data_IF_666955142642
#
_entry.id   IF_666955142642
#
_cell.length_a   1.000
_cell.length_b   1.000
_cell.length_c   1.000
_cell.angle_alpha   90.00
_cell.angle_beta   90.00
_cell.angle_gamma   90.00
#
_symmetry.space_group_name_H-M   'P 1'
#
loop_
_entity.id
_entity.type
_entity.pdbx_description
1 polymer ?
#
# COMPACT_ATOMS: atom_id res chain seq x y z
N UNK A 1 -11.84 2.09 -2.08
CA UNK A 1 -10.93 2.42 -2.47
C UNK A 1 -10.17 1.72 -4.23
N UNK A 2 -9.35 0.24 -3.57
CA UNK A 2 -9.06 -0.41 -4.37
C UNK A 2 -9.84 -0.74 -6.07
N UNK A 3 -10.97 -0.73 -5.47
CA UNK A 3 -11.91 -0.93 -6.63
C UNK A 3 -12.19 0.02 -7.35
N UNK A 4 -12.51 1.69 -7.35
CA UNK A 4 -12.20 2.99 -7.68
C UNK A 4 -11.10 2.57 -8.26
N UNK A 5 -10.22 2.47 -8.22
CA UNK A 5 -8.86 2.29 -8.84
C UNK A 5 -8.17 1.68 -9.68
N UNK A 6 -8.60 0.06 -9.50
CA UNK A 6 -8.21 -1.27 -9.94
C UNK A 6 -6.96 -1.63 -9.49
N UNK A 7 -6.68 -1.11 -8.38
CA UNK A 7 -5.32 -1.61 -7.92
C UNK A 7 -5.95 -2.46 -6.77
N UNK A 8 -4.83 -3.92 -6.83
CA UNK A 8 -5.49 -5.34 -6.01
C UNK A 8 -5.16 -4.81 -4.53
N UNK A 9 -5.63 -4.90 -3.64
CA UNK A 9 -5.46 -5.33 -2.41
C UNK A 9 -4.67 -6.56 -1.75
N UNK A 10 -3.95 -7.05 -1.21
CA UNK A 10 -3.23 -7.67 -0.65
C UNK A 10 -2.91 -7.13 0.88
N UNK A 11 -3.52 -8.14 1.60
CA UNK A 11 -3.53 -8.45 3.20
C UNK A 11 -2.47 -9.27 3.66
N UNK A 12 -1.44 -8.61 4.64
CA UNK A 12 -0.58 -9.52 5.15
C UNK A 12 -0.88 -9.72 6.56
N UNK A 13 -1.16 -10.99 7.12
CA UNK A 13 -1.01 -10.92 9.07
C UNK A 13 0.00 -10.86 9.75
N UNK A 14 -0.25 -10.63 10.53
CA UNK A 14 -1.42 -10.34 11.14
C UNK A 14 -2.30 -9.37 11.09
N UNK A 15 -3.30 -9.24 11.15
CA UNK A 15 -4.58 -8.22 10.75
C UNK A 15 -5.17 -8.10 12.22
N UNK A 16 -5.35 -6.29 12.06
CA UNK A 16 -5.94 -5.62 13.50
C UNK A 16 -7.45 -5.94 13.49
N UNK A 17 -7.77 -6.81 12.28
CA UNK A 17 -9.15 -6.90 12.14
C UNK A 17 -9.38 -7.83 11.78
N UNK A 18 -11.21 -8.38 11.96
CA UNK A 18 -11.39 -9.66 11.65
C UNK A 18 -12.04 -9.53 9.66
N UNK A 19 -12.09 -10.01 8.84
CA UNK A 19 -12.53 -10.41 7.75
C UNK A 19 -13.66 -11.44 7.29
N UNK A 20 -13.88 -11.89 8.70
CA UNK A 20 -15.55 -12.44 8.32
C UNK A 20 -16.45 -11.91 7.81
N UNK A 21 -18.02 -12.79 7.40
CA UNK A 21 -18.70 -12.29 6.41
C UNK A 21 -19.52 -11.32 7.49
N UNK A 22 -19.74 -11.22 8.83
CA UNK A 22 -20.24 -10.63 9.50
C UNK A 22 -19.44 -8.98 9.40
N UNK A 23 -18.37 -8.98 9.97
CA UNK A 23 -17.42 -7.94 10.20
C UNK A 23 -17.77 -7.34 9.12
N UNK A 24 -17.89 -7.52 7.87
CA UNK A 24 -17.54 -7.45 6.40
C UNK A 24 -18.91 -6.25 6.10
N UNK A 25 -19.96 -7.06 6.98
CA UNK A 25 -21.16 -6.70 6.53
C UNK A 25 -21.27 -5.46 7.32
N UNK A 26 -20.95 -5.41 8.57
CA UNK A 26 -21.50 -4.13 9.45
C UNK A 26 -20.70 -3.04 8.77
N UNK A 27 -19.83 -3.22 8.27
CA UNK A 27 -18.62 -1.78 7.58
C UNK A 27 -19.41 -1.35 6.59
N UNK A 28 -20.16 -2.02 6.10
CA UNK A 28 -21.14 -2.04 5.10
C UNK A 28 -21.09 -1.99 3.80
N UNK A 29 -19.53 -2.90 3.56
CA UNK A 29 -18.98 -3.43 2.27
C UNK A 29 -19.62 -4.51 1.78
N UNK A 30 -19.75 -4.47 0.64
CA UNK A 30 -20.63 -5.34 -0.37
C UNK A 30 -19.57 -6.67 -0.66
N UNK A 31 -20.11 -7.42 -0.69
CA UNK A 31 -19.20 -9.10 -0.64
C UNK A 31 -18.55 -9.05 -2.05
N UNK A 32 -19.06 -8.41 -2.78
CA UNK A 32 -18.07 -8.33 -4.64
C UNK A 32 -16.90 -7.94 -4.17
N UNK A 33 -17.00 -6.66 -3.20
CA UNK A 33 -15.47 -6.23 -3.12
C UNK A 33 -14.32 -7.13 -2.50
N UNK A 34 -14.80 -8.39 -1.30
CA UNK A 34 -14.05 -9.12 -1.15
C UNK A 34 -13.61 -10.47 -1.54
N UNK A 35 -13.56 -10.56 -2.72
CA UNK A 35 -13.41 -11.36 -4.28
C UNK A 35 -12.60 -10.75 -4.83
N UNK A 36 -11.92 -9.38 -4.48
CA UNK A 36 -10.72 -8.90 -5.09
C UNK A 36 -9.94 -8.68 -3.97
N UNK A 37 -10.09 -9.07 -3.01
CA UNK A 37 -9.10 -8.83 -1.95
C UNK A 37 -8.05 -10.28 -1.32
N UNK A 38 -6.47 -10.30 -1.69
CA UNK A 38 -5.92 -11.37 -1.29
C UNK A 38 -5.20 -11.43 0.52
N UNK A 39 -5.32 -12.19 1.27
CA UNK A 39 -4.64 -12.49 2.28
C UNK A 39 -3.49 -13.42 2.13
N UNK A 40 -2.55 -13.02 2.86
CA UNK A 40 -1.15 -13.68 2.88
C UNK A 40 -1.18 -13.56 4.45
N UNK A 41 -0.12 -15.25 4.37
CA UNK A 41 0.13 -15.86 5.84
C UNK A 41 1.36 -14.63 6.54
N UNK A 42 2.19 -14.13 5.77
CA UNK A 42 3.53 -13.16 5.70
C UNK A 42 3.83 -12.45 4.83
N UNK A 43 4.66 -11.84 4.72
CA UNK A 43 5.00 -10.58 3.71
C UNK A 43 5.97 -11.71 2.60
N UNK A 44 6.94 -12.40 3.44
CA UNK A 44 7.37 -13.48 2.32
C UNK A 44 6.21 -14.22 1.29
N UNK A 45 4.96 -14.57 1.66
CA UNK A 45 3.81 -15.42 0.66
C UNK A 45 3.84 -14.12 -0.53
N UNK A 46 3.25 -12.96 0.35
CA UNK A 46 3.09 -12.02 -0.21
C UNK A 46 3.86 -11.43 -1.36
N UNK A 47 5.38 -11.62 -0.88
CA UNK A 47 6.01 -10.79 -1.85
C UNK A 47 6.29 -12.12 -2.81
N UNK A 48 6.18 -13.42 -2.77
CA UNK A 48 5.98 -14.25 -3.90
C UNK A 48 5.62 -14.40 -4.99
N UNK A 49 4.03 -13.95 -4.50
CA UNK A 49 2.56 -13.81 -5.62
C UNK A 49 2.87 -12.93 -6.07
N UNK A 50 3.33 -11.52 -5.58
CA UNK A 50 3.30 -10.35 -6.31
C UNK A 50 4.40 -10.89 -7.42
N UNK A 51 6.08 -11.40 -7.20
CA UNK A 51 7.04 -11.64 -8.20
C UNK A 51 6.27 -12.41 -9.20
N UNK A 52 5.61 -13.68 -8.86
CA UNK A 52 4.69 -14.83 -9.54
C UNK A 52 3.58 -14.01 -10.65
N UNK A 53 3.08 -12.72 -10.13
CA UNK A 53 2.14 -12.01 -11.10
C UNK A 53 2.77 -10.73 -12.04
N UNK A 54 4.15 -10.41 -11.82
CA UNK A 54 4.91 -9.58 -12.63
C UNK A 54 4.56 -8.40 -11.84
N UNK A 55 5.05 -8.25 -10.47
CA UNK A 55 5.08 -6.69 -10.07
C UNK A 55 5.99 -6.10 -10.55
N UNK A 56 5.76 -5.04 -10.46
CA UNK A 56 7.19 -3.97 -10.72
C UNK A 56 8.08 -3.19 -9.39
N UNK A 57 7.90 -2.05 -9.51
CA UNK A 57 8.84 -2.00 -8.40
C UNK A 57 8.20 -1.51 -6.88
N UNK A 58 9.21 -1.69 -5.88
CA UNK A 58 8.50 -1.59 -4.30
C UNK A 58 8.26 -0.62 -3.78
N UNK A 59 7.42 0.56 -3.34
CA UNK A 59 7.34 1.36 -2.83
C UNK A 59 7.03 0.90 -1.37
N UNK A 60 7.95 1.71 -0.08
CA UNK A 60 7.98 1.71 1.04
C UNK A 60 6.94 2.93 1.39
N UNK A 61 6.11 3.02 2.26
CA UNK A 61 5.90 4.33 2.60
C UNK A 61 5.66 4.41 4.13
N UNK A 62 6.16 5.08 5.08
CA UNK A 62 6.90 5.48 6.21
C UNK A 62 7.58 6.76 6.39
N UNK A 63 7.11 7.36 7.73
CA UNK A 63 7.18 7.97 8.64
C UNK A 63 8.80 8.30 8.63
N UNK A 64 9.70 9.39 7.66
CA UNK A 64 11.13 9.59 7.61
C UNK A 64 12.15 8.82 6.08
N UNK A 65 11.02 8.77 5.76
CA UNK A 65 11.33 8.37 3.77
C UNK A 65 12.12 9.19 3.26
N UNK A 66 13.24 9.17 2.48
CA UNK A 66 13.82 9.71 2.23
C UNK A 66 13.45 11.07 0.58
N UNK A 67 12.08 10.42 0.62
CA UNK A 67 11.86 10.98 -0.81
C UNK A 67 10.14 11.33 -0.47
N UNK A 68 9.86 12.65 -0.60
CA UNK A 68 8.40 12.39 -0.80
C UNK A 68 7.27 11.84 -1.61
N UNK A 69 6.45 11.30 -1.39
CA UNK A 69 5.19 10.57 -2.26
C UNK A 69 4.96 11.05 -3.63
N UNK A 70 4.90 12.43 -3.79
CA UNK A 70 4.26 12.91 -4.78
C UNK A 70 5.44 13.62 -5.71
N UNK A 71 6.92 13.05 -5.22
CA UNK A 71 7.98 13.17 -6.05
C UNK A 71 8.64 11.85 -6.89
N UNK A 72 7.99 10.95 -6.54
CA UNK A 72 8.41 9.48 -6.73
C UNK A 72 7.45 9.56 -8.21
N UNK A 73 8.08 8.66 -9.41
CA UNK A 73 7.70 7.98 -10.12
C UNK A 73 7.14 6.65 -10.74
N UNK A 74 5.68 6.83 -10.35
CA UNK A 74 4.94 5.43 -10.21
C UNK A 74 4.36 4.81 -11.74
N UNK A 75 4.66 3.40 -11.72
CA UNK A 75 4.36 2.75 -13.20
C UNK A 75 3.33 1.94 -13.06
N UNK A 76 2.55 1.24 -13.78
CA UNK A 76 1.87 -0.04 -13.69
C UNK A 76 2.40 -0.60 -13.11
N UNK A 77 1.29 -2.20 -12.23
CA UNK A 77 2.41 -3.10 -11.72
C UNK A 77 3.68 -2.49 -10.51
N UNK A 78 3.02 -1.59 -10.04
CA UNK A 78 3.96 -1.27 -9.01
C UNK A 78 3.40 -1.45 -7.56
N UNK A 79 4.11 -1.70 -6.51
CA UNK A 79 4.02 -2.32 -5.32
C UNK A 79 3.87 -1.11 -3.95
N UNK A 80 3.04 -0.40 -3.32
CA UNK A 80 2.45 0.18 -2.61
C UNK A 80 2.60 -0.65 -1.45
N UNK A 81 3.42 -0.33 -0.80
CA UNK A 81 3.38 -0.79 0.72
C UNK A 81 3.56 0.03 2.00
N UNK A 82 2.37 -0.55 3.02
CA UNK A 82 2.10 0.05 4.12
C UNK A 82 2.03 -0.77 5.08
N UNK A 83 2.73 -0.34 6.29
CA UNK A 83 2.98 -0.94 7.82
C UNK A 83 1.31 -0.31 8.68
N UNK A 84 1.32 -1.08 9.82
CA UNK A 84 0.45 -1.10 10.28
C UNK A 84 0.07 0.71 10.92
N UNK A 85 -0.91 0.76 11.28
CA UNK A 85 -1.27 1.84 11.96
C UNK A 85 -0.73 2.76 13.59
N UNK A 86 -0.28 1.72 13.82
CA UNK A 86 0.07 1.77 15.34
C UNK A 86 1.69 1.45 15.14
N UNK A 87 2.10 0.87 14.44
CA UNK A 87 4.04 0.71 14.70
C UNK A 87 4.98 0.72 13.19
N UNK A 88 3.48 1.21 11.97
CA UNK A 88 4.65 1.29 10.66
C UNK A 88 5.17 -0.12 9.90
N UNK A 89 5.96 0.40 9.18
CA UNK A 89 7.14 -0.77 8.34
C UNK A 89 7.85 -1.16 9.90
N UNK A 90 8.06 -3.27 10.02
CA UNK A 90 9.43 -3.05 10.47
C UNK A 90 10.71 -2.57 9.49
N UNK A 91 11.61 -1.84 10.58
CA UNK A 91 12.78 -1.78 9.99
C UNK A 91 13.52 -2.56 9.56
N UNK A 92 13.25 -3.90 9.33
CA UNK A 92 14.05 -5.20 8.41
C UNK A 92 13.42 -4.92 7.57
N UNK A 93 12.18 -4.79 7.01
CA UNK A 93 11.46 -4.86 5.85
C UNK A 93 11.88 -3.18 5.20
N UNK A 94 11.54 -2.07 5.60
CA UNK A 94 12.28 -0.74 5.14
C UNK A 94 13.75 -1.06 4.25
N UNK A 95 14.70 -1.91 5.47
CA UNK A 95 15.69 -1.93 5.10
C UNK A 95 16.10 -2.67 3.14
N UNK A 96 15.12 -3.76 3.67
CA UNK A 96 15.07 -4.66 2.34
C UNK A 96 14.60 -4.06 1.19
N UNK A 97 13.25 -2.81 1.42
CA UNK A 97 13.25 -2.31 0.35
C UNK A 97 14.52 -1.21 -0.63
N UNK A 98 15.07 -0.48 0.26
CA UNK A 98 16.28 -0.19 0.56
C UNK A 98 17.08 -0.74 -0.49
N UNK A 99 17.54 -1.31 -0.24
CA UNK A 99 18.26 -2.76 -0.72
C UNK A 99 18.34 -3.15 -2.07
N UNK A 100 16.94 -3.55 -1.98
CA UNK A 100 16.23 -3.78 -3.30
C UNK A 100 16.37 -2.48 -4.45
N UNK A 101 15.49 -1.95 -4.32
CA UNK A 101 15.21 -0.85 -4.94
C UNK A 101 15.66 1.02 -4.51
N UNK A 102 16.79 1.40 -3.73
CA UNK A 102 17.50 2.03 -3.87
C UNK A 102 16.61 2.64 -2.31
N UNK A 103 17.68 3.84 -1.89
CA UNK A 103 16.89 4.74 -0.64
C UNK A 103 15.73 5.46 -1.26
N UNK A 104 15.68 6.15 -1.90
CA UNK A 104 14.43 6.96 -2.95
C UNK A 104 13.14 6.18 -2.79
N UNK A 105 13.16 4.82 -2.88
CA UNK A 105 12.22 3.74 -2.67
C UNK A 105 11.31 4.25 -1.66
N UNK A 106 11.80 4.52 -0.35
CA UNK A 106 11.19 4.81 0.61
C UNK A 106 10.51 6.05 1.44
N UNK A 107 9.30 6.52 0.92
CA UNK A 107 8.59 7.59 0.64
C UNK A 107 8.00 8.10 1.77
N UNK A 108 7.79 9.38 1.91
CA UNK A 108 6.98 9.96 2.93
C UNK A 108 5.93 10.61 2.58
N UNK A 109 4.91 10.82 3.21
CA UNK A 109 3.93 11.83 3.11
C UNK A 109 4.39 13.06 4.18
N UNK A 110 4.40 14.20 3.71
CA UNK A 110 4.95 15.33 4.85
C UNK A 110 3.39 15.52 5.60
N UNK A 111 4.17 15.73 6.52
CA UNK A 111 2.75 16.48 7.81
C UNK A 111 3.54 17.67 8.65
N UNK A 112 3.14 18.32 9.17
CA UNK A 112 3.17 19.19 9.90
C UNK A 112 3.96 18.91 10.71
N UNK A 113 4.56 20.09 11.27
CA UNK A 113 5.85 19.73 12.88
C UNK A 113 4.95 19.47 14.30
N UNK A 114 5.11 18.45 14.83
CA UNK A 114 4.18 17.82 15.87
C UNK A 114 3.41 16.66 15.72
N UNK A 115 3.13 16.54 14.26
CA UNK A 115 2.25 15.55 14.05
C UNK A 115 2.76 13.95 14.09
N UNK A 116 2.18 12.90 14.13
CA UNK A 116 2.95 11.19 14.34
C UNK A 116 3.13 10.89 13.14
N UNK A 117 1.53 10.65 12.64
CA UNK A 117 0.81 9.97 11.66
C UNK A 117 -0.27 10.49 10.68
N UNK A 118 -0.56 10.18 9.45
CA UNK A 118 -1.56 10.22 9.20
C UNK A 118 -2.47 8.82 9.05
N UNK A 119 -4.18 8.70 9.45
CA UNK A 119 -4.77 7.38 9.17
C UNK A 119 -4.14 7.15 8.38
N UNK A 120 -4.18 5.44 8.64
CA UNK A 120 -3.42 4.34 7.42
C UNK A 120 -4.69 4.38 5.99
N UNK A 121 -5.78 4.33 6.13
CA UNK A 121 -6.41 4.76 5.48
C UNK A 121 -6.57 5.96 4.17
N UNK A 122 -6.39 7.02 5.06
CA UNK A 122 -5.99 8.20 4.32
C UNK A 122 -4.57 8.19 3.93
N UNK A 123 -3.39 7.71 4.15
CA UNK A 123 -2.17 7.68 3.75
C UNK A 123 -2.38 6.46 2.02
N UNK A 124 -3.04 5.51 2.26
CA UNK A 124 -3.42 4.79 1.44
C UNK A 124 -4.13 5.02 0.12
N UNK A 125 -5.20 5.99 0.61
CA UNK A 125 -5.81 7.06 -0.47
C UNK A 125 -5.12 7.61 -1.04
N UNK A 126 -4.39 8.68 -0.47
CA UNK A 126 -3.31 10.16 -0.58
C UNK A 126 -2.40 9.24 -1.92
N UNK A 127 -1.45 8.56 -1.39
CA UNK A 127 -0.57 7.44 -2.60
C UNK A 127 -1.08 6.98 -3.32
N UNK A 128 -2.21 6.10 -3.33
CA UNK A 128 -2.65 4.93 -4.70
C UNK A 128 -3.27 6.41 -5.39
N UNK A 129 -4.07 7.13 -4.86
CA UNK A 129 -4.77 8.34 -6.55
C UNK A 129 -3.41 9.00 -6.71
N UNK A 130 -2.70 9.29 -6.24
CA UNK A 130 -1.33 10.42 -6.60
C UNK A 130 -0.35 8.87 -7.77
N UNK A 131 -0.48 7.88 -7.66
CA UNK A 131 -0.02 6.95 -8.22
C UNK A 131 -0.70 6.71 -9.65
N UNK A 132 -2.21 6.48 -9.41
CA UNK A 132 -3.23 6.51 -10.59
C UNK A 132 -3.10 7.89 -11.24
N UNK A 133 -3.32 8.94 -10.55
CA UNK A 133 -3.26 10.13 -11.29
C UNK A 133 -1.77 10.33 -12.57
N UNK A 134 -0.56 9.94 -12.40
CA UNK A 134 0.25 9.75 -12.83
C UNK A 134 0.33 8.97 -14.15
N UNK A 135 -0.56 8.00 -13.83
CA UNK A 135 -0.53 7.20 -15.14
C UNK A 135 -1.83 7.08 -15.58
N UNK A 136 -2.64 8.80 -15.99
CA UNK A 136 -3.63 8.80 -16.57
C UNK A 136 -4.88 8.61 -16.50
N UNK A 137 -5.01 8.33 -14.85
CA UNK A 137 -6.07 7.50 -14.21
C UNK A 137 -6.63 6.32 -14.94
N UNK A 138 -6.34 5.82 -15.92
CA UNK A 138 -6.79 4.65 -16.53
C UNK A 138 -7.90 4.92 -17.55
N UNK A 139 -8.01 6.19 -17.74
CA UNK A 139 -9.21 7.12 -19.27
C UNK A 139 -8.62 7.24 -20.09
N UNK A 140 -8.54 6.49 -21.21
CA UNK A 140 -8.07 6.57 -22.65
C UNK A 140 -9.33 8.21 -23.00
N UNK A 141 -8.51 9.34 -23.17
CA UNK A 141 -9.16 10.38 -23.71
C UNK A 141 -9.30 10.54 -25.49
#
# INVERSE_FOLDING_TARGET
LCANTGAALHLVKPLGFDLDKRSVRRAGLDYRWMAAVQVHDDLAACRAALVRAGAGRWWAIETGGTRRYDEARYAPGDVLLFGSEGRGLPTAVVDEIRLAFGADAVLEIPMREGNRSLNLSNAVTLVTYEAWRQNGFGVTR
#
